data_IF_385063252397
#
_entry.id   IF_385063252397
#
_cell.length_a   1.000
_cell.length_b   1.000
_cell.length_c   1.000
_cell.angle_alpha   90.00
_cell.angle_beta   90.00
_cell.angle_gamma   90.00
#
_symmetry.space_group_name_H-M   'P 1'
#
loop_
_entity.id
_entity.type
_entity.pdbx_description
1 polymer ?
#
# COMPACT_ATOMS: atom_id res chain seq x y z
N UNK A 1 -15.20 9.55 12.45
CA UNK A 1 -14.42 8.70 12.11
C UNK A 1 -14.84 7.52 12.12
N UNK A 2 -14.00 6.89 10.86
CA UNK A 2 -14.82 5.66 10.41
C UNK A 2 -14.05 4.46 11.20
N UNK A 3 -14.55 3.15 11.37
CA UNK A 3 -14.24 2.40 12.66
C UNK A 3 -12.60 1.57 12.16
N UNK A 4 -12.34 1.47 10.89
CA UNK A 4 -11.27 0.85 10.66
C UNK A 4 -10.25 1.42 11.37
N UNK A 5 -10.42 2.49 11.95
CA UNK A 5 -9.32 3.37 12.93
C UNK A 5 -8.60 3.60 13.60
N UNK A 6 -8.64 2.00 13.88
CA UNK A 6 -6.71 1.68 14.98
C UNK A 6 -5.76 1.33 13.95
N UNK A 7 -4.61 2.22 14.01
CA UNK A 7 -4.01 2.23 13.08
C UNK A 7 -3.10 0.75 13.22
N UNK A 8 -3.32 -0.14 14.40
CA UNK A 8 -2.64 -1.40 14.53
C UNK A 8 -3.44 -2.71 13.73
N UNK A 9 -4.42 -2.74 13.77
CA UNK A 9 -5.80 -3.18 12.54
C UNK A 9 -5.67 -3.33 11.48
N UNK A 10 -5.36 -1.99 11.00
CA UNK A 10 -5.48 -1.39 9.31
C UNK A 10 -4.40 -1.95 9.09
N UNK A 11 -3.01 -1.80 9.86
CA UNK A 11 -1.84 -2.56 9.57
C UNK A 11 -1.81 -4.01 9.33
N UNK A 12 -2.50 -4.32 10.01
CA UNK A 12 -2.61 -5.98 10.33
C UNK A 12 -3.21 -6.61 9.03
N UNK A 13 -4.26 -5.93 8.87
CA UNK A 13 -5.34 -6.13 7.62
C UNK A 13 -4.35 -5.91 5.77
N UNK A 14 -3.72 -5.01 6.15
CA UNK A 14 -2.98 -4.74 4.77
C UNK A 14 -1.85 -5.44 4.81
N UNK A 15 -1.06 -5.83 5.81
CA UNK A 15 0.00 -7.15 5.67
C UNK A 15 -0.40 -8.29 5.25
N UNK A 16 -1.45 -8.40 5.42
CA UNK A 16 -2.05 -10.07 5.11
C UNK A 16 -2.24 -9.74 3.68
N UNK A 17 -3.28 -8.89 3.07
CA UNK A 17 -3.18 -8.76 1.93
C UNK A 17 -1.71 -8.47 1.01
N UNK A 18 -1.06 -7.75 1.38
CA UNK A 18 0.48 -7.92 0.28
C UNK A 18 1.26 -9.10 0.35
N UNK A 19 0.95 -9.80 1.37
CA UNK A 19 1.34 -11.33 1.91
C UNK A 19 0.69 -11.91 0.69
N UNK A 20 -0.37 -12.05 0.58
CA UNK A 20 -1.58 -12.54 -0.04
C UNK A 20 -0.96 -12.26 -2.30
N UNK A 21 -1.00 -11.17 -1.64
CA UNK A 21 0.01 -10.54 -3.34
C UNK A 21 1.74 -11.16 -3.29
N UNK A 22 2.19 -10.94 -2.51
CA UNK A 22 3.77 -12.01 -2.43
C UNK A 22 3.66 -13.26 -3.24
N UNK A 23 2.91 -14.02 -2.23
CA UNK A 23 2.21 -15.88 -2.64
C UNK A 23 2.12 -16.01 -3.69
N UNK A 24 0.98 -14.87 -4.08
CA UNK A 24 0.32 -15.35 -5.59
C UNK A 24 1.18 -15.00 -6.85
N UNK A 25 2.30 -13.94 -6.64
CA UNK A 25 3.14 -13.51 -7.46
C UNK A 25 4.35 -14.10 -7.67
N UNK A 26 4.94 -14.91 -6.10
CA UNK A 26 6.04 -16.04 -5.88
C UNK A 26 5.22 -17.49 -6.74
N UNK A 27 3.80 -17.97 -6.54
CA UNK A 27 3.43 -19.18 -6.95
C UNK A 27 3.37 -19.08 -8.76
N UNK A 28 3.29 -17.96 -8.98
CA UNK A 28 2.98 -17.83 -10.77
C UNK A 28 4.29 -17.58 -11.56
N UNK A 29 5.51 -16.95 -10.71
CA UNK A 29 6.43 -16.96 -10.97
C UNK A 29 7.59 -17.93 -10.93
N UNK A 30 7.21 -19.17 -10.41
CA UNK A 30 7.90 -20.42 -10.52
C UNK A 30 7.75 -20.48 -11.88
N UNK A 31 6.48 -20.26 -12.92
CA UNK A 31 7.00 -20.66 -14.37
C UNK A 31 6.47 -19.92 -14.81
N UNK A 32 7.44 -18.79 -15.01
CA UNK A 32 6.70 -17.49 -16.03
C UNK A 32 6.66 -17.95 -17.39
N UNK A 33 7.30 -18.53 -18.39
CA UNK A 33 6.66 -18.56 -19.39
C UNK A 33 5.57 -19.39 -19.77
N UNK A 34 5.37 -20.57 -18.70
CA UNK A 34 4.08 -21.01 -18.60
C UNK A 34 2.58 -19.46 -18.70
N UNK A 35 2.95 -19.37 -17.86
CA UNK A 35 2.18 -17.92 -17.36
C UNK A 35 2.09 -16.98 -18.33
N UNK A 36 3.41 -16.54 -18.94
CA UNK A 36 3.29 -15.14 -20.66
C UNK A 36 2.52 -16.52 -21.48
N UNK A 37 2.51 -17.78 -21.99
CA UNK A 37 1.77 -18.26 -22.95
C UNK A 37 0.38 -18.73 -22.84
N UNK A 38 -0.01 -18.71 -21.33
CA UNK A 38 -1.45 -18.50 -20.85
C UNK A 38 -2.07 -17.11 -21.11
N UNK A 39 -1.58 -16.03 -20.43
CA UNK A 39 -2.26 -14.55 -20.04
C UNK A 39 -1.70 -14.34 -21.60
N UNK A 40 -0.91 -14.45 -22.55
CA UNK A 40 -0.30 -13.47 -23.41
C UNK A 40 0.44 -12.39 -22.75
N UNK A 41 1.28 -11.70 -24.04
CA UNK A 41 2.00 -10.52 -23.36
C UNK A 41 1.51 -9.42 -22.70
N UNK A 42 -0.16 -8.81 -22.80
CA UNK A 42 -0.59 -7.79 -22.07
C UNK A 42 -1.33 -7.83 -20.53
N UNK A 43 -2.04 -9.07 -20.63
CA UNK A 43 -2.24 -10.15 -19.47
C UNK A 43 -0.85 -10.30 -18.47
N UNK A 44 0.06 -11.22 -18.68
CA UNK A 44 1.33 -10.82 -18.02
C UNK A 44 2.19 -9.45 -17.57
N UNK A 45 2.08 -8.83 -18.35
CA UNK A 45 2.18 -7.41 -18.36
C UNK A 45 1.24 -6.70 -16.89
N UNK A 46 0.04 -6.94 -17.29
CA UNK A 46 -0.70 -6.51 -16.23
C UNK A 46 -0.59 -7.30 -14.77
N UNK A 47 -0.82 -8.55 -14.83
CA UNK A 47 0.03 -9.30 -13.70
C UNK A 47 1.36 -8.61 -13.03
N UNK A 48 2.23 -8.19 -13.97
CA UNK A 48 3.37 -7.86 -13.29
C UNK A 48 3.17 -6.36 -12.38
N UNK A 49 2.55 -5.73 -13.30
CA UNK A 49 2.49 -4.25 -12.72
C UNK A 49 1.25 -4.26 -11.33
N UNK A 50 0.10 -5.08 -11.36
CA UNK A 50 -1.03 -4.82 -10.60
C UNK A 50 -0.62 -5.55 -9.51
N UNK A 51 -0.15 -6.75 -9.28
CA UNK A 51 0.21 -7.84 -8.23
C UNK A 51 1.84 -7.94 -7.58
N UNK A 52 3.18 -7.89 -8.97
CA UNK A 52 4.12 -7.30 -8.73
C UNK A 52 4.74 -5.98 -8.33
N UNK A 53 3.95 -5.34 -9.11
CA UNK A 53 4.82 -3.89 -8.93
C UNK A 53 3.93 -2.86 -7.63
N UNK A 54 2.55 -3.29 -7.27
CA UNK A 54 1.96 -3.04 -5.85
C UNK A 54 2.69 -3.41 -5.05
N UNK A 55 3.41 -4.64 -4.52
CA UNK A 55 4.43 -4.95 -3.88
C UNK A 55 5.62 -4.77 -3.56
N UNK A 56 5.98 -4.30 -4.80
CA UNK A 56 7.34 -3.47 -4.99
C UNK A 56 7.58 -1.72 -4.94
N UNK A 57 6.27 -1.37 -4.72
CA UNK A 57 6.20 0.07 -5.23
C UNK A 57 6.06 0.16 -3.57
N UNK A 58 5.59 -0.49 -2.88
CA UNK A 58 5.13 -0.38 -1.53
C UNK A 58 6.23 -0.38 -0.57
N UNK A 59 7.28 -1.57 -1.06
CA UNK A 59 8.82 -1.69 -0.40
C UNK A 59 9.91 -0.67 -0.62
N UNK A 60 9.81 -0.57 -2.23
CA UNK A 60 11.37 0.78 -2.64
C UNK A 60 10.60 1.99 -2.49
N UNK A 61 9.04 2.35 -1.98
CA UNK A 61 8.82 4.00 -1.96
C UNK A 61 9.44 4.31 -0.73
N UNK A 62 9.81 4.10 0.27
CA UNK A 62 11.00 4.13 1.41
C UNK A 62 11.81 4.45 1.13
N UNK A 63 12.21 3.44 0.41
CA UNK A 63 13.85 3.79 0.10
C UNK A 63 14.26 4.75 -0.69
N UNK A 64 13.33 4.88 -1.90
CA UNK A 64 13.52 5.69 -2.79
C UNK A 64 13.35 7.45 -1.88
N UNK A 65 12.24 7.54 -1.27
CA UNK A 65 12.25 9.17 -0.50
C UNK A 65 13.31 9.11 0.60
N UNK A 66 13.90 7.74 0.97
CA UNK A 66 15.11 8.04 1.80
C UNK A 66 16.27 8.78 1.03
N UNK A 67 16.98 8.04 -0.20
CA UNK A 67 17.39 8.53 -1.17
C UNK A 67 17.40 10.26 -1.72
N UNK A 68 15.95 10.44 -2.07
CA UNK A 68 15.97 11.60 -2.22
C UNK A 68 15.76 12.99 -0.82
N UNK A 69 15.60 12.31 0.16
CA UNK A 69 16.00 13.01 1.75
C UNK A 69 17.60 13.46 1.58
N UNK A 70 18.37 12.05 1.56
CA UNK A 70 20.09 12.24 1.82
C UNK A 70 20.36 13.30 0.78
N UNK A 71 20.24 13.31 -0.32
CA UNK A 71 20.45 13.80 -1.73
C UNK A 71 20.03 15.51 -1.16
N UNK A 72 18.74 16.11 -0.80
CA UNK A 72 18.88 16.91 -0.25
C UNK A 72 19.67 17.71 0.85
N UNK A 73 19.54 16.44 1.59
CA UNK A 73 20.18 16.91 3.17
C UNK A 73 21.84 17.38 2.86
N UNK A 74 22.43 16.34 2.09
CA UNK A 74 24.43 16.18 1.56
C UNK A 74 24.25 16.06 0.02
N UNK A 75 24.24 17.74 -0.31
CA UNK A 75 24.79 17.79 -1.32
C UNK A 75 25.55 17.33 -2.43
N UNK A 76 26.60 16.75 -1.14
CA UNK A 76 28.07 16.19 -1.18
C UNK A 76 27.91 14.94 -1.75
N UNK A 77 26.94 13.98 -1.79
CA UNK A 77 26.59 12.98 -2.20
C UNK A 77 26.36 12.94 -3.76
N UNK A 78 27.34 12.33 -4.66
CA UNK A 78 27.74 12.26 -6.11
C UNK A 78 27.14 11.32 -6.53
N UNK A 79 26.14 11.44 -6.43
CA UNK A 79 24.91 9.72 -7.32
C UNK A 79 25.24 10.21 -8.55
N UNK A 80 25.71 11.07 -8.97
CA UNK A 80 26.19 10.91 -11.16
C UNK A 80 26.69 9.80 -11.38
N UNK A 81 27.47 8.73 -10.41
CA UNK A 81 27.82 7.47 -10.97
C UNK A 81 26.76 6.84 -11.19
N UNK A 82 25.97 6.44 -9.91
CA UNK A 82 24.29 5.49 -10.24
C UNK A 82 23.63 5.71 -10.74
N UNK A 83 23.27 7.44 -10.75
CA UNK A 83 22.17 7.55 -11.69
C UNK A 83 22.43 8.58 -13.00
N UNK A 84 22.66 7.80 -14.14
CA UNK A 84 22.76 8.80 -15.42
C UNK A 84 21.68 9.67 -15.50
N UNK A 85 22.06 10.95 -16.10
CA UNK A 85 21.07 12.37 -16.03
C UNK A 85 19.67 12.32 -16.36
N UNK A 86 19.74 11.16 -17.49
CA UNK A 86 18.01 10.10 -17.95
C UNK A 86 17.41 9.84 -16.97
N UNK A 87 17.91 8.82 -15.87
CA UNK A 87 17.61 8.46 -15.07
C UNK A 87 17.15 9.26 -14.10
N UNK A 88 18.21 9.97 -13.98
CA UNK A 88 18.01 10.60 -12.28
C UNK A 88 16.44 11.82 -12.62
N UNK A 89 16.29 12.40 -13.85
CA UNK A 89 15.11 13.69 -14.54
C UNK A 89 14.03 12.46 -14.40
N UNK A 90 14.11 11.31 -14.94
CA UNK A 90 12.85 10.47 -14.81
C UNK A 90 12.23 10.35 -13.81
N UNK A 91 13.19 9.53 -12.53
CA UNK A 91 12.66 9.19 -11.44
C UNK A 91 12.12 10.82 -10.35
N UNK A 92 12.88 11.90 -10.75
CA UNK A 92 12.53 13.29 -9.94
C UNK A 92 10.96 13.19 -10.92
N UNK A 93 10.87 13.32 -12.25
CA UNK A 93 9.55 13.53 -12.57
C UNK A 93 8.55 12.70 -12.25
N UNK A 94 8.95 11.24 -12.13
CA UNK A 94 8.13 10.06 -11.67
C UNK A 94 7.40 10.70 -10.01
N UNK A 95 8.61 10.93 -9.17
CA UNK A 95 8.37 11.43 -8.15
C UNK A 95 7.55 12.30 -7.39
N UNK A 96 7.78 13.95 -8.27
CA UNK A 96 6.78 15.06 -8.27
C UNK A 96 5.61 14.84 -8.96
N UNK A 97 5.37 14.20 -10.42
CA UNK A 97 3.94 14.13 -10.89
C UNK A 97 3.60 12.63 -10.72
N UNK A 98 3.77 11.56 -10.56
CA UNK A 98 3.06 10.63 -9.23
C UNK A 98 2.41 11.15 -8.16
N UNK A 99 3.21 11.34 -7.17
CA UNK A 99 2.67 11.94 -5.85
C UNK A 99 1.63 13.00 -6.20
N UNK A 100 2.09 14.11 -6.79
CA UNK A 100 0.81 15.38 -7.62
C UNK A 100 -1.21 14.27 -7.72
N UNK A 101 -0.40 13.74 -8.41
CA UNK A 101 -1.46 12.75 -9.47
C UNK A 101 -1.94 12.11 -7.87
N UNK A 102 -1.32 11.73 -7.55
CA UNK A 102 -1.92 10.35 -6.09
C UNK A 102 -2.71 11.15 -5.35
N UNK A 103 -1.88 12.19 -4.59
CA UNK A 103 -3.10 13.53 -3.78
C UNK A 103 -3.96 13.77 -4.55
N UNK A 104 -4.00 14.55 -6.03
CA UNK A 104 -5.22 14.81 -6.25
C UNK A 104 -6.95 13.80 -6.61
N UNK A 105 -6.20 12.40 -6.73
CA UNK A 105 -6.86 11.19 -7.07
C UNK A 105 -7.44 11.02 -5.46
N UNK A 106 -7.07 11.75 -4.45
CA UNK A 106 -7.28 11.02 -3.29
C UNK A 106 -8.52 12.13 -3.17
N UNK A 107 -8.04 13.33 -3.39
CA UNK A 107 -8.85 14.17 -2.96
C UNK A 107 -10.10 14.23 -4.18
N UNK A 108 -10.36 13.90 -5.43
CA UNK A 108 -11.18 13.45 -6.10
C UNK A 108 -12.19 12.53 -5.70
N UNK A 109 -11.66 11.68 -5.26
CA UNK A 109 -12.98 10.41 -4.91
C UNK A 109 -13.67 10.65 -3.60
N UNK A 110 -13.42 11.34 -2.16
CA UNK A 110 -14.89 11.98 -1.65
C UNK A 110 -14.82 13.25 -2.18
N UNK A 111 -14.75 14.37 -2.95
CA UNK A 111 -15.72 15.34 -3.74
C UNK A 111 -16.52 14.10 -4.56
N UNK A 112 -16.17 14.13 -5.67
CA UNK A 112 -16.97 12.91 -6.33
C UNK A 112 -18.26 12.14 -5.60
N UNK A 113 -18.48 11.45 -4.72
CA UNK A 113 -19.38 11.20 -3.81
C UNK A 113 -20.00 12.40 -2.59
N UNK A 114 -19.58 13.28 -2.64
CA UNK A 114 -20.21 14.31 -1.49
C UNK A 114 -19.89 14.41 -0.48
N UNK A 115 -18.54 13.51 -0.45
CA UNK A 115 -17.96 13.60 1.27
C UNK A 115 -16.93 14.51 1.60
N UNK A 116 -17.65 16.01 1.67
CA UNK A 116 -16.61 16.89 1.84
C UNK A 116 -15.96 16.96 3.10
N UNK A 117 -16.56 16.45 4.03
CA UNK A 117 -15.77 16.34 5.58
C UNK A 117 -14.52 15.32 5.86
N UNK A 118 -14.19 14.68 4.51
CA UNK A 118 -12.91 13.27 4.36
C UNK A 118 -12.31 14.33 3.31
N UNK A 119 -12.36 15.72 2.69
CA UNK A 119 -11.62 15.80 1.77
C UNK A 119 -10.48 16.07 2.50
N UNK A 120 -9.70 16.83 3.44
CA UNK A 120 -8.89 17.42 3.84
C UNK A 120 -8.32 15.88 4.36
N UNK A 121 -8.64 14.55 4.81
CA UNK A 121 -8.33 13.29 4.89
C UNK A 121 -7.57 12.90 3.86
N UNK A 122 -7.87 13.53 2.43
CA UNK A 122 -6.85 13.20 1.50
C UNK A 122 -5.53 13.41 1.20
N UNK A 123 -5.26 14.81 1.64
CA UNK A 123 -4.31 15.17 1.76
C UNK A 123 -3.07 14.37 2.81
N UNK A 124 -3.82 14.02 3.75
CA UNK A 124 -2.81 12.77 4.59
C UNK A 124 -2.10 11.89 3.89
N UNK A 125 -2.12 11.35 2.64
CA UNK A 125 -2.11 10.40 1.55
C UNK A 125 -0.52 10.34 1.72
N UNK A 126 0.68 11.23 2.02
CA UNK A 126 1.66 10.89 2.29
C UNK A 126 2.23 10.43 3.18
N UNK A 127 1.38 9.94 4.30
CA UNK A 127 1.70 9.34 5.90
C UNK A 127 0.62 7.86 5.72
N UNK A 128 -0.17 7.75 4.72
CA UNK A 128 -0.83 6.57 4.25
C UNK A 128 0.09 5.56 3.39
N UNK A 129 1.11 6.15 2.96
CA UNK A 129 2.31 5.61 2.05
C UNK A 129 2.83 5.05 2.99
N UNK A 130 3.82 5.38 4.19
CA UNK A 130 4.10 5.38 5.18
C UNK A 130 3.92 4.08 5.96
N UNK A 131 2.42 3.84 6.06
CA UNK A 131 1.81 2.77 7.07
C UNK A 131 1.32 1.93 5.99
N UNK A 132 1.59 1.96 4.10
CA UNK A 132 1.50 1.35 3.27
C UNK A 132 3.03 -0.04 3.32
N UNK A 133 3.96 0.84 3.54
CA UNK A 133 5.38 0.77 3.23
C UNK A 133 5.50 -0.37 4.49
N UNK A 134 5.32 -0.03 6.19
CA UNK A 134 5.23 -0.94 7.13
C UNK A 134 4.22 -2.16 7.16
N UNK A 135 3.31 -2.05 6.33
CA UNK A 135 2.46 -3.07 6.05
C UNK A 135 3.23 -4.16 5.34
N UNK A 136 3.60 -4.00 4.01
CA UNK A 136 4.82 -4.75 3.13
C UNK A 136 5.75 -4.63 3.95
N UNK A 137 6.16 -4.36 4.42
CA UNK A 137 7.74 -4.88 5.68
C UNK A 137 7.47 -6.34 6.15
N UNK A 138 6.22 -5.25 7.13
CA UNK A 138 5.84 -6.80 8.03
C UNK A 138 5.24 -7.84 7.19
N UNK A 139 4.24 -7.78 6.07
CA UNK A 139 3.95 -9.02 5.32
C UNK A 139 5.24 -10.06 4.47
N UNK A 140 6.78 -9.03 4.26
CA UNK A 140 7.31 -9.52 4.05
C UNK A 140 8.20 -10.47 4.67
N UNK A 141 8.15 -9.74 5.87
CA UNK A 141 9.12 -10.28 7.19
C UNK A 141 7.63 -11.79 7.76
N UNK A 142 6.58 -11.30 7.60
CA UNK A 142 5.72 -13.12 7.95
C UNK A 142 5.85 -14.22 6.83
N UNK A 143 6.35 -13.74 5.44
CA UNK A 143 6.68 -14.82 4.55
C UNK A 143 7.42 -15.22 4.59
N UNK A 144 9.10 -14.47 5.28
CA UNK A 144 10.29 -15.73 5.41
C UNK A 144 10.18 -16.00 6.49
N UNK A 145 9.87 -15.70 7.52
CA UNK A 145 9.93 -16.74 9.04
C UNK A 145 8.23 -17.30 9.53
N UNK A 146 7.51 -17.06 8.63
CA UNK A 146 6.32 -17.71 9.43
C UNK A 146 4.87 -17.92 8.33
N UNK A 147 5.21 -18.67 7.12
CA UNK A 147 5.03 -18.31 5.43
C UNK A 147 3.39 -18.95 5.61
N UNK A 148 3.04 -19.85 6.74
CA UNK A 148 1.55 -20.25 6.84
C UNK A 148 0.51 -18.77 7.75
N UNK A 149 1.42 -18.39 8.47
CA UNK A 149 0.93 -17.53 9.66
C UNK A 149 -0.01 -16.55 9.28
N UNK A 150 -1.25 -16.46 9.21
CA UNK A 150 -2.54 -15.27 9.01
C UNK A 150 -2.94 -14.73 10.16
N UNK A 151 -2.65 -13.28 10.06
CA UNK A 151 -3.23 -12.39 11.10
C UNK A 151 -4.53 -11.90 11.23
N UNK A 152 -5.47 -12.54 12.09
CA UNK A 152 -6.79 -12.26 12.20
C UNK A 152 -6.72 -10.86 12.24
N UNK A 153 -7.72 -10.23 11.93
CA UNK A 153 -8.40 -8.53 12.73
C UNK A 153 -9.59 -8.67 13.78
N UNK A 154 -9.43 -7.62 14.72
CA UNK A 154 -10.30 -7.65 15.65
C UNK A 154 -11.31 -6.88 15.07
N UNK A 155 -12.61 -7.73 14.99
CA UNK A 155 -14.21 -7.24 14.72
C UNK A 155 -14.92 -6.78 16.04
N UNK A 156 -15.71 -5.86 15.56
CA UNK A 156 -16.59 -5.13 15.97
C UNK A 156 -15.88 -3.30 17.04
N UNK A 157 -14.59 -3.22 16.57
CA UNK A 157 -14.31 -2.25 16.77
C UNK A 157 -14.95 -0.46 16.53
N UNK A 158 -15.86 -0.96 15.76
CA UNK A 158 -17.01 -0.39 15.79
C UNK A 158 -17.90 0.61 16.40
N UNK A 159 -17.85 1.65 16.35
CA UNK A 159 -19.08 2.92 17.21
C UNK A 159 -20.49 2.02 16.93
N UNK A 160 -20.58 1.96 15.77
CA UNK A 160 -21.79 0.97 15.34
C UNK A 160 -22.14 -0.35 15.66
N UNK A 161 -20.92 -0.70 15.71
CA UNK A 161 -21.01 -2.36 16.48
C UNK A 161 -21.34 -2.19 17.90
N UNK A 162 -20.99 -1.50 18.51
CA UNK A 162 -20.52 -1.03 19.73
C UNK A 162 -22.17 -1.08 20.30
N UNK A 163 -23.15 -0.21 19.21
CA UNK A 163 -24.06 -0.06 19.84
C UNK A 163 -25.45 -0.98 19.23
N UNK A 164 -24.95 -1.40 18.09
CA UNK A 164 -25.77 -2.98 17.31
C UNK A 164 -25.36 -4.00 18.53
N UNK A 165 -24.53 -4.07 19.51
CA UNK A 165 -24.29 -5.12 20.33
C UNK A 165 -24.89 -5.08 21.28
N UNK A 166 -25.00 -3.89 21.97
CA UNK A 166 -25.47 -3.06 22.89
C UNK A 166 -27.43 -3.61 22.97
N UNK A 167 -27.58 -2.97 21.63
CA UNK A 167 -29.32 -2.86 20.98
C UNK A 167 -29.36 -4.81 21.70
N UNK A 168 -28.67 -5.19 20.98
CA UNK A 168 -29.03 -6.56 20.70
C UNK A 168 -29.14 -7.63 22.16
N UNK A 169 -28.16 -6.83 23.38
CA UNK A 169 -27.74 -7.35 24.45
C UNK A 169 -29.35 -7.06 25.21
N UNK A 170 -29.49 -5.34 25.01
CA UNK A 170 -30.92 -5.11 25.53
C UNK A 170 -32.20 -5.69 25.21
N UNK A 171 -32.10 -6.35 24.02
CA UNK A 171 -33.60 -6.99 23.36
C UNK A 171 -33.58 -8.33 23.99
N UNK A 172 -31.90 -9.63 24.06
CA UNK A 172 -32.02 -10.54 24.67
C UNK A 172 -32.33 -10.88 26.37
N UNK A 173 -32.41 -9.43 27.01
CA UNK A 173 -32.86 -9.48 28.02
C UNK A 173 -34.65 -9.34 28.77
N UNK A 174 -35.68 -9.39 27.63
CA UNK A 174 -36.66 -9.24 27.63
C UNK A 174 -37.67 -10.63 27.36
#
# INVERSE_FOLDING_TARGET
ALPICAIPNWIRQRSRWLKGYMQTWLVHMRHPIQLYRSLGPVGFFGFQFFVGGTVLAALLNPIFWLLYVLWLLIPSLNYGIYFPPVIFYMSLANLLIGNIVFIYLSLLAPVKRRLYDLVPIGLTVFFYWVLLSIAAYKGLWQLLNNPFYWEKTDHGISKHSAHEIAQAQSGASA
#
